data_IF_076633905828
#
_entry.id   IF_076633905828
#
_cell.length_a   1.000
_cell.length_b   1.000
_cell.length_c   1.000
_cell.angle_alpha   90.00
_cell.angle_beta   90.00
_cell.angle_gamma   90.00
#
_symmetry.space_group_name_H-M   'P 1'
#
loop_
_entity.id
_entity.type
_entity.pdbx_description
1 polymer ?
#
# COMPACT_ATOMS: atom_id res chain seq x y z
N UNK A 1 -32.09 5.15 0.50
CA UNK A 1 -31.18 5.30 -0.93
C UNK A 1 -30.10 4.67 0.04
N UNK A 2 -29.29 4.02 -1.14
CA UNK A 2 -27.75 3.82 -0.86
C UNK A 2 -27.22 5.22 -0.56
N UNK A 3 -26.30 4.73 0.91
CA UNK A 3 -25.44 6.11 1.11
C UNK A 3 -24.11 6.14 0.25
N UNK A 4 -23.86 7.32 0.03
CA UNK A 4 -22.56 7.94 -0.60
C UNK A 4 -21.29 8.03 0.63
N UNK A 5 -20.53 7.06 0.14
CA UNK A 5 -19.55 6.87 1.36
C UNK A 5 -18.38 7.49 0.76
N UNK A 6 -17.40 8.39 0.96
CA UNK A 6 -16.70 9.44 1.34
C UNK A 6 -15.24 9.65 1.89
N UNK A 7 -14.10 9.26 1.52
CA UNK A 7 -12.90 9.24 2.48
C UNK A 7 -13.26 11.17 3.05
N UNK A 8 -12.90 11.05 4.12
CA UNK A 8 -12.96 12.00 5.34
C UNK A 8 -11.18 12.38 5.57
N UNK A 9 -10.34 11.78 5.63
CA UNK A 9 -9.04 11.64 5.94
C UNK A 9 -8.22 10.34 5.50
N UNK A 10 -7.19 10.23 5.71
CA UNK A 10 -6.08 9.68 4.83
C UNK A 10 -4.58 10.00 5.67
N UNK A 11 -4.01 8.91 5.97
CA UNK A 11 -2.90 8.85 6.85
C UNK A 11 -1.66 7.73 6.73
N UNK A 12 -0.57 8.00 6.92
CA UNK A 12 0.31 6.90 6.67
C UNK A 12 1.37 7.04 7.45
N UNK A 13 2.30 6.10 8.13
CA UNK A 13 3.27 6.30 8.98
C UNK A 13 4.52 6.38 7.89
N UNK A 14 6.08 7.29 8.10
CA UNK A 14 7.04 7.05 7.25
C UNK A 14 7.00 5.21 6.93
N UNK A 15 7.76 4.96 5.65
CA UNK A 15 8.06 3.57 5.63
C UNK A 15 9.58 3.20 6.12
N UNK A 16 9.78 2.42 6.79
CA UNK A 16 10.63 1.44 7.30
C UNK A 16 11.09 0.68 6.61
N UNK A 17 12.51 0.86 6.24
CA UNK A 17 13.54 0.07 5.21
C UNK A 17 13.82 -1.20 6.36
N UNK A 18 14.23 -2.19 6.21
CA UNK A 18 14.53 -3.34 6.65
C UNK A 18 15.24 -3.34 7.81
N UNK A 19 15.06 -3.59 9.14
CA UNK A 19 15.65 -3.03 10.30
C UNK A 19 16.06 -1.42 10.52
N UNK A 20 15.12 -1.27 9.93
CA UNK A 20 15.72 0.34 10.05
C UNK A 20 15.07 1.12 11.37
N UNK A 21 14.45 2.45 11.27
CA UNK A 21 13.68 2.85 12.22
C UNK A 21 12.69 2.72 12.77
N UNK A 22 11.73 1.67 12.29
CA UNK A 22 10.82 0.81 12.63
C UNK A 22 10.68 -0.08 12.86
N UNK A 23 12.06 -0.55 12.51
CA UNK A 23 11.56 -2.37 13.10
C UNK A 23 11.63 -2.83 14.60
N UNK A 24 12.15 -1.92 15.34
CA UNK A 24 11.86 -2.60 16.69
C UNK A 24 10.80 -1.62 16.98
N UNK A 25 9.81 -1.14 16.52
CA UNK A 25 8.11 -1.06 16.84
C UNK A 25 7.27 -2.04 16.55
N UNK A 26 6.63 -2.92 17.65
CA UNK A 26 5.56 -3.68 17.18
C UNK A 26 4.50 -3.57 16.68
N UNK A 27 3.75 -4.28 15.42
CA UNK A 27 2.52 -3.79 14.45
C UNK A 27 1.50 -2.96 15.11
N UNK A 28 1.39 -3.63 16.42
CA UNK A 28 -0.25 -3.13 16.74
C UNK A 28 0.14 -1.68 17.72
N UNK A 29 1.16 -1.28 17.84
CA UNK A 29 1.40 0.21 18.53
C UNK A 29 1.86 1.26 17.18
N UNK A 30 2.53 0.39 15.74
CA UNK A 30 2.66 1.08 14.24
C UNK A 30 1.35 1.39 13.46
N UNK A 31 0.24 0.62 13.86
CA UNK A 31 -1.08 0.87 13.51
C UNK A 31 -1.83 1.92 14.03
N UNK A 32 -1.78 1.56 15.86
CA UNK A 32 -2.64 1.94 17.25
C UNK A 32 -2.28 3.84 16.86
N UNK A 33 -0.70 3.92 16.17
CA UNK A 33 -0.43 5.53 16.58
C UNK A 33 -0.95 6.08 15.03
N UNK A 34 -1.35 5.14 14.28
CA UNK A 34 -1.71 5.74 13.22
C UNK A 34 -3.24 5.97 13.27
N UNK A 35 -4.29 5.09 14.21
CA UNK A 35 -5.53 5.53 14.23
C UNK A 35 -5.59 6.35 15.20
N UNK A 36 -4.58 7.12 15.94
CA UNK A 36 -4.23 8.08 16.97
C UNK A 36 -4.44 9.20 15.84
N UNK A 37 -3.44 9.51 14.85
CA UNK A 37 -3.24 10.31 13.97
C UNK A 37 -4.25 10.79 13.42
N UNK A 38 -5.25 9.55 12.46
CA UNK A 38 -6.13 9.85 11.69
C UNK A 38 -7.50 10.47 12.45
N UNK A 39 -7.64 9.80 13.86
CA UNK A 39 -8.97 10.58 14.62
C UNK A 39 -8.18 12.10 14.90
N UNK A 40 -7.11 12.56 15.66
CA UNK A 40 -6.85 13.42 15.47
C UNK A 40 -6.71 15.00 14.65
N UNK A 41 -6.95 14.32 13.70
CA UNK A 41 -6.81 15.28 12.14
C UNK A 41 -8.08 15.11 11.62
N UNK A 42 -8.90 14.36 12.22
CA UNK A 42 -10.44 14.82 11.81
C UNK A 42 -11.40 15.37 13.28
N UNK A 43 -10.49 15.13 14.32
CA UNK A 43 -10.88 15.85 15.82
C UNK A 43 -12.50 15.05 16.40
N UNK A 44 -13.02 13.98 15.35
CA UNK A 44 -13.79 13.23 16.01
C UNK A 44 -13.78 12.29 16.96
N UNK A 45 -14.91 11.92 17.56
CA UNK A 45 -14.92 10.99 19.11
C UNK A 45 -14.19 9.94 18.77
N UNK A 46 -13.38 9.08 19.29
CA UNK A 46 -13.33 7.46 18.31
C UNK A 46 -14.27 6.36 18.99
N UNK A 47 -15.83 6.86 19.62
CA UNK A 47 -16.59 6.47 19.68
C UNK A 47 -17.82 6.21 18.46
N UNK A 48 -17.15 7.08 17.60
CA UNK A 48 -18.27 7.39 15.98
C UNK A 48 -17.62 6.19 15.09
N UNK A 49 -16.53 5.61 15.41
CA UNK A 49 -15.93 4.69 14.59
C UNK A 49 -16.43 3.17 14.77
N UNK A 50 -17.52 3.00 14.10
CA UNK A 50 -18.63 1.81 13.75
C UNK A 50 -17.52 0.80 14.30
N UNK A 51 -16.78 0.35 12.49
CA UNK A 51 -16.40 -0.72 12.15
C UNK A 51 -14.61 -0.28 11.85
N UNK A 52 -14.03 -1.23 11.95
CA UNK A 52 -12.46 -1.15 11.22
C UNK A 52 -12.10 -2.55 10.17
N UNK A 53 -12.16 -2.54 9.18
CA UNK A 53 -11.40 -3.16 8.20
C UNK A 53 -10.12 -2.99 7.73
N UNK A 54 -8.65 -4.23 8.11
CA UNK A 54 -7.54 -4.09 8.11
C UNK A 54 -7.02 -4.85 7.13
N UNK A 55 -6.09 -4.45 6.51
CA UNK A 55 -5.15 -5.58 5.60
C UNK A 55 -3.71 -6.20 6.56
N UNK A 56 -3.49 -7.09 6.39
CA UNK A 56 -2.35 -7.97 6.70
C UNK A 56 -1.76 -9.02 6.05
N UNK A 57 -0.79 -9.73 5.64
CA UNK A 57 0.12 -10.24 4.78
C UNK A 57 0.28 -11.35 5.58
N UNK A 58 1.07 -11.59 6.30
CA UNK A 58 1.75 -12.42 7.12
C UNK A 58 0.97 -12.30 8.66
N UNK A 59 -0.08 -13.20 8.69
CA UNK A 59 -0.44 -13.99 10.11
C UNK A 59 0.26 -14.60 10.68
N UNK A 60 1.40 -14.13 11.28
CA UNK A 60 1.87 -14.64 12.35
C UNK A 60 2.54 -14.30 13.04
N UNK A 61 3.04 -15.04 14.44
CA UNK A 61 3.91 -14.31 15.71
C UNK A 61 2.71 -13.11 16.08
N UNK A 62 3.60 -11.89 15.74
CA UNK A 62 3.48 -10.65 16.29
C UNK A 62 1.50 -9.74 15.48
N UNK A 63 2.00 -10.47 14.32
CA UNK A 63 0.42 -9.92 13.33
C UNK A 63 -0.63 -11.18 13.05
N UNK A 64 0.00 -11.96 14.08
CA UNK A 64 -1.89 -12.77 14.10
C UNK A 64 -3.09 -12.22 14.87
N UNK A 65 -3.89 -13.11 15.22
CA UNK A 65 -5.37 -12.77 15.83
C UNK A 65 -5.83 -11.52 15.77
N UNK A 66 -5.63 -11.32 14.21
CA UNK A 66 -7.11 -9.95 13.87
C UNK A 66 -5.81 -8.50 14.59
N UNK A 67 -4.71 -8.17 13.75
CA UNK A 67 -3.57 -7.10 14.04
C UNK A 67 -4.40 -5.61 13.74
N UNK A 68 -5.52 -5.79 13.24
CA UNK A 68 -6.49 -4.34 13.28
C UNK A 68 -7.03 -4.43 14.56
N UNK A 69 -7.44 -5.09 14.82
CA UNK A 69 -8.03 -5.20 16.00
C UNK A 69 -7.20 -4.87 17.36
N UNK A 70 -6.01 -5.64 17.55
CA UNK A 70 -5.65 -5.27 18.60
C UNK A 70 -4.66 -4.24 18.28
N UNK A 71 -4.48 -3.39 17.60
CA UNK A 71 -3.98 -1.98 17.15
C UNK A 71 -4.98 -0.81 17.93
N UNK A 72 -5.96 -1.24 17.77
CA UNK A 72 -6.76 -0.19 18.00
C UNK A 72 -7.24 -0.56 20.11
N UNK A 73 -6.95 -1.58 20.74
CA UNK A 73 -7.14 -1.87 22.01
C UNK A 73 -5.61 -1.44 22.58
N UNK A 74 -4.62 -1.83 21.80
CA UNK A 74 -2.91 -1.61 22.33
C UNK A 74 -2.88 -0.15 22.74
N UNK A 75 -3.86 1.02 21.78
CA UNK A 75 -3.55 2.26 22.06
C UNK A 75 -5.03 2.64 22.88
N UNK A 76 -5.33 1.99 23.95
CA UNK A 76 -6.35 2.46 24.56
C UNK A 76 -7.82 3.02 24.32
N UNK A 77 -8.34 2.57 23.13
CA UNK A 77 -9.60 3.38 22.47
C UNK A 77 -10.60 2.38 22.51
N UNK A 78 -11.83 3.17 22.02
CA UNK A 78 -13.00 2.27 22.68
C UNK A 78 -13.38 0.93 22.53
N UNK A 79 -13.50 -0.37 23.15
CA UNK A 79 -13.80 -1.61 22.92
C UNK A 79 -14.72 -1.90 22.12
N UNK A 80 -16.02 -1.06 22.15
CA UNK A 80 -17.06 -1.32 21.03
C UNK A 80 -16.81 -1.21 19.89
N UNK A 81 -15.57 -0.39 19.08
CA UNK A 81 -15.70 -0.62 17.79
C UNK A 81 -14.63 -1.99 17.27
N UNK A 82 -15.79 -2.62 16.84
CA UNK A 82 -15.62 -4.02 15.47
C UNK A 82 -13.87 -3.70 15.35
N UNK A 83 -13.26 -4.89 14.52
CA UNK A 83 -12.21 -4.99 13.60
C UNK A 83 -12.60 -6.16 13.17
N UNK A 84 -11.73 -6.49 11.89
CA UNK A 84 -11.88 -7.21 10.78
C UNK A 84 -10.36 -7.35 10.18
N UNK A 85 -9.44 -8.29 9.79
CA UNK A 85 -8.57 -8.24 9.38
C UNK A 85 -8.77 -9.13 8.40
N UNK A 86 -8.13 -8.91 6.77
CA UNK A 86 -8.12 -9.24 5.76
C UNK A 86 -7.11 -9.52 5.06
N UNK A 87 -6.74 -10.93 4.11
CA UNK A 87 -5.48 -10.85 3.43
C UNK A 87 -5.91 -10.98 2.31
N UNK A 88 -5.81 -10.17 1.07
CA UNK A 88 -5.34 -10.35 -0.35
C UNK A 88 -4.08 -10.16 -0.51
N UNK A 89 -3.17 -10.78 0.31
CA UNK A 89 -1.60 -10.28 -0.04
C UNK A 89 -1.67 -9.22 -0.38
N UNK A 90 -0.85 -8.40 -1.61
CA UNK A 90 -0.67 -6.98 -1.43
C UNK A 90 -1.35 -5.63 -1.15
N UNK A 91 -2.71 -6.77 -2.16
CA UNK A 91 -4.10 -5.88 -1.96
C UNK A 91 -4.73 -5.53 -0.90
N UNK A 92 -4.54 -6.43 -0.01
CA UNK A 92 -5.27 -6.73 1.19
C UNK A 92 -5.27 -5.14 2.22
N UNK A 93 -4.92 -3.74 2.29
CA UNK A 93 -5.55 -3.15 2.96
C UNK A 93 -6.39 -2.15 1.21
N UNK A 94 -6.16 -2.05 -0.11
CA UNK A 94 -6.80 -1.55 -1.27
C UNK A 94 -8.57 -2.17 -1.00
N UNK A 95 -8.21 -3.57 -0.60
CA UNK A 95 -9.85 -4.72 -0.44
C UNK A 95 -10.43 -3.89 0.39
N UNK A 96 -9.46 -3.66 1.63
CA UNK A 96 -10.15 -3.48 3.06
C UNK A 96 -10.96 -2.18 2.84
N UNK A 97 -10.31 -1.10 1.94
CA UNK A 97 -11.00 -0.19 1.91
C UNK A 97 -12.13 -0.08 0.34
N UNK A 98 -12.39 -1.18 -0.18
CA UNK A 98 -13.32 -1.40 -0.87
C UNK A 98 -14.38 -1.83 0.11
N UNK A 99 -14.23 -2.76 0.97
CA UNK A 99 -14.84 -3.60 1.81
C UNK A 99 -15.78 -2.32 3.16
N UNK A 100 -15.11 -1.51 3.30
CA UNK A 100 -15.66 -0.15 4.21
C UNK A 100 -16.22 0.42 3.39
N UNK A 101 -15.83 1.08 2.53
CA UNK A 101 -16.84 1.97 1.30
C UNK A 101 -18.14 1.29 1.15
N UNK A 102 -18.27 -0.21 0.77
CA UNK A 102 -19.43 -1.05 0.73
C UNK A 102 -20.32 -0.62 1.70
N UNK A 103 -19.14 -1.13 2.89
CA UNK A 103 -20.58 -1.21 4.73
C UNK A 103 -21.23 -0.25 4.50
N UNK A 104 -20.50 1.00 4.27
CA UNK A 104 -21.41 2.58 4.22
C UNK A 104 -22.25 2.48 2.79
N UNK A 105 -22.00 2.77 1.78
CA UNK A 105 -22.95 2.48 0.84
C UNK A 105 -24.27 1.38 0.99
N UNK A 106 -23.93 0.17 2.06
CA UNK A 106 -25.01 -0.65 2.03
C UNK A 106 -25.55 0.06 3.50
N UNK A 107 -25.14 0.81 4.29
CA UNK A 107 -25.78 1.20 5.23
C UNK A 107 -25.71 0.57 6.67
N UNK A 108 -24.73 -0.37 6.58
CA UNK A 108 -24.02 -1.07 7.61
C UNK A 108 -23.36 -0.45 9.03
N UNK A 109 -23.03 0.62 8.47
CA UNK A 109 -22.35 1.85 8.88
C UNK A 109 -22.32 3.29 8.58
N UNK A 110 -21.60 3.61 9.27
CA UNK A 110 -22.41 5.61 8.87
C UNK A 110 -20.47 6.14 8.68
N UNK A 111 -19.79 5.11 9.85
CA UNK A 111 -18.08 5.53 10.06
C UNK A 111 -17.57 4.64 9.99
N UNK A 112 -16.23 4.17 9.79
CA UNK A 112 -15.31 2.95 9.30
C UNK A 112 -13.68 3.54 9.17
N UNK A 113 -13.12 2.94 9.22
CA UNK A 113 -11.77 2.73 9.07
C UNK A 113 -10.91 1.80 8.32
N UNK A 114 -10.80 2.04 6.97
CA UNK A 114 -10.20 1.04 6.33
C UNK A 114 -8.73 1.24 6.30
N UNK A 115 -7.55 0.55 6.99
CA UNK A 115 -5.91 0.28 7.14
C UNK A 115 -5.19 -0.71 6.53
N UNK A 116 -3.87 -0.61 7.23
CA UNK A 116 -2.94 -1.68 6.43
C UNK A 116 -1.75 -1.83 7.47
N UNK A 117 -1.61 -2.78 7.95
CA UNK A 117 0.05 -2.69 8.92
C UNK A 117 0.80 -3.94 8.16
N UNK A 118 2.40 -3.59 7.88
CA UNK A 118 3.18 -4.71 7.46
C UNK A 118 4.64 -4.31 8.09
N UNK A 119 4.95 -5.27 9.57
CA UNK A 119 6.05 -5.07 10.21
C UNK A 119 6.87 -5.72 9.67
N UNK A 120 7.52 -6.13 8.10
CA UNK A 120 8.51 -7.15 7.74
C UNK A 120 9.49 -7.25 8.55
N UNK A 121 10.32 -6.51 9.20
CA UNK A 121 11.38 -6.66 9.88
C UNK A 121 11.20 -7.53 10.77
N UNK A 122 10.15 -7.52 11.77
CA UNK A 122 9.84 -8.49 13.02
C UNK A 122 8.83 -9.58 12.34
N UNK A 123 8.52 -9.87 11.48
CA UNK A 123 7.43 -11.03 10.77
C UNK A 123 7.59 -11.15 9.44
N UNK A 124 8.80 -11.47 9.33
CA UNK A 124 9.05 -11.78 8.18
C UNK A 124 8.25 -12.78 7.04
N UNK A 125 7.86 -12.02 5.79
CA UNK A 125 7.05 -12.29 4.88
C UNK A 125 7.03 -14.00 4.52
N UNK A 126 5.69 -14.74 4.37
CA UNK A 126 6.17 -16.37 4.55
C UNK A 126 5.98 -17.28 6.08
N UNK A 127 6.34 -16.23 7.01
CA UNK A 127 6.42 -17.06 8.15
C UNK A 127 5.53 -17.89 8.52
N UNK A 128 4.01 -17.32 8.19
CA UNK A 128 3.05 -18.16 8.20
C UNK A 128 3.04 -19.85 8.14
N UNK A 129 3.27 -19.71 6.32
CA UNK A 129 3.85 -20.93 5.58
C UNK A 129 5.04 -22.04 6.40
N UNK A 130 5.91 -20.98 6.13
CA UNK A 130 7.37 -21.46 6.64
C UNK A 130 7.68 -22.21 8.27
N UNK A 131 6.99 -21.61 9.07
CA UNK A 131 6.64 -22.09 10.30
C UNK A 131 5.32 -22.84 10.88
N UNK A 132 4.59 -23.07 10.33
CA UNK A 132 2.91 -23.08 10.36
C UNK A 132 2.98 -25.18 10.06
N UNK A 133 2.02 -25.60 10.73
CA UNK A 133 1.69 -26.66 10.89
C UNK A 133 1.20 -26.95 9.02
N UNK A 134 1.94 -27.47 8.42
CA UNK A 134 1.47 -28.24 6.85
C UNK A 134 1.71 -27.02 5.90
N UNK A 135 1.07 -27.58 4.72
CA UNK A 135 1.71 -26.44 3.33
C UNK A 135 0.39 -26.09 3.20
N UNK A 136 0.69 -24.46 2.35
CA UNK A 136 -0.77 -24.01 1.64
C UNK A 136 -1.66 -24.79 0.51
N UNK A 137 -0.84 -25.62 0.11
CA UNK A 137 -1.75 -26.44 -1.37
C UNK A 137 -0.88 -27.79 -0.91
N UNK A 138 -2.32 -28.85 -1.14
CA UNK A 138 -2.24 -29.98 -1.23
C UNK A 138 -1.26 -30.59 -2.41
N UNK A 139 -1.03 -32.09 -2.16
CA UNK A 139 0.16 -32.45 -2.91
C UNK A 139 -0.60 -32.79 -4.17
N UNK A 140 -1.27 -32.35 -4.51
CA UNK A 140 -2.01 -33.37 -5.94
C UNK A 140 -1.94 -31.46 -6.96
N UNK A 141 -1.59 -30.56 -5.72
CA UNK A 141 -1.80 -29.00 -6.55
C UNK A 141 -0.93 -29.08 -8.08
N UNK A 142 -1.34 -28.77 -9.15
CA UNK A 142 -1.02 -28.85 -10.31
C UNK A 142 -0.71 -27.62 -11.10
N UNK A 143 -1.32 -26.18 -10.84
CA UNK A 143 -1.11 -24.73 -10.73
C UNK A 143 0.17 -24.61 -11.41
N UNK A 144 0.56 -23.77 -12.33
CA UNK A 144 1.71 -23.02 -12.76
C UNK A 144 1.65 -22.12 -12.06
N UNK A 145 1.66 -21.65 -10.66
CA UNK A 145 2.28 -20.08 -10.08
C UNK A 145 3.33 -19.92 -9.34
N UNK A 146 4.27 -19.50 -9.70
CA UNK A 146 5.46 -19.01 -10.40
C UNK A 146 5.68 -18.29 -8.91
N UNK A 147 6.86 -18.75 -8.31
CA UNK A 147 6.99 -17.38 -6.97
C UNK A 147 7.02 -16.15 -7.55
N UNK A 148 7.50 -14.81 -6.91
CA UNK A 148 7.12 -13.56 -7.41
C UNK A 148 8.36 -13.04 -8.21
N UNK A 149 9.33 -13.74 -7.72
CA UNK A 149 10.67 -13.11 -8.82
C UNK A 149 10.43 -13.85 -10.07
N UNK A 150 10.31 -15.13 -10.02
CA UNK A 150 10.23 -16.04 -11.75
C UNK A 150 8.90 -15.41 -12.18
N UNK A 151 8.11 -15.01 -11.66
CA UNK A 151 7.08 -14.56 -12.57
C UNK A 151 6.97 -12.94 -13.06
N UNK A 152 7.85 -12.33 -12.27
CA UNK A 152 8.72 -10.83 -12.88
C UNK A 152 9.35 -11.24 -13.87
N UNK A 153 10.30 -12.27 -13.93
CA UNK A 153 11.04 -12.69 -15.07
C UNK A 153 10.38 -12.91 -16.03
N UNK A 154 9.13 -13.76 -16.08
CA UNK A 154 8.12 -14.32 -16.83
C UNK A 154 7.58 -13.07 -17.74
N UNK A 155 7.41 -12.20 -17.11
CA UNK A 155 6.51 -10.96 -17.61
C UNK A 155 7.54 -10.13 -18.22
N UNK A 156 8.64 -10.15 -17.81
CA UNK A 156 9.72 -9.36 -18.34
C UNK A 156 10.07 -9.91 -19.83
N UNK A 157 10.07 -11.03 -19.69
CA UNK A 157 10.67 -12.29 -20.69
C UNK A 157 9.09 -12.23 -22.47
N UNK A 158 7.94 -12.07 -21.80
CA UNK A 158 6.44 -11.88 -22.26
C UNK A 158 6.94 -10.52 -22.94
N UNK A 159 7.30 -9.44 -22.68
CA UNK A 159 6.98 -8.02 -23.01
C UNK A 159 8.70 -7.78 -23.69
N UNK A 160 9.52 -8.66 -23.78
CA UNK A 160 10.41 -8.11 -24.48
C UNK A 160 11.21 -7.07 -23.69
N UNK A 161 11.52 -7.11 -22.12
CA UNK A 161 11.99 -5.94 -21.38
C UNK A 161 13.23 -6.45 -20.84
N UNK A 162 14.32 -5.07 -21.16
CA UNK A 162 15.50 -5.33 -20.63
C UNK A 162 15.99 -5.00 -19.52
N UNK A 163 17.54 -5.25 -18.90
CA UNK A 163 17.51 -5.10 -17.61
C UNK A 163 17.96 -3.56 -17.71
N UNK A 164 18.06 -2.93 -18.69
CA UNK A 164 18.37 -1.57 -18.60
C UNK A 164 16.99 -0.88 -18.73
N UNK A 165 16.04 -1.51 -19.03
CA UNK A 165 14.42 -0.86 -19.16
C UNK A 165 13.74 -0.70 -17.69
N UNK A 166 13.98 -2.13 -16.66
CA UNK A 166 13.83 -2.24 -15.77
C UNK A 166 14.82 -1.32 -14.33
N UNK A 167 15.83 -1.36 -14.97
CA UNK A 167 16.36 -0.19 -13.94
C UNK A 167 16.55 1.29 -14.28
N UNK A 168 16.18 1.82 -15.47
CA UNK A 168 15.56 2.79 -15.61
C UNK A 168 14.50 3.32 -14.91
N UNK A 169 13.30 2.22 -14.54
CA UNK A 169 11.82 2.62 -13.90
C UNK A 169 12.53 2.71 -12.36
N UNK A 170 13.42 1.42 -12.26
CA UNK A 170 14.17 1.67 -10.96
C UNK A 170 14.87 3.60 -10.40
N UNK A 171 15.75 3.95 -11.41
CA UNK A 171 16.23 5.28 -11.06
C UNK A 171 14.87 5.88 -11.33
N UNK A 172 14.16 6.22 -11.92
CA UNK A 172 12.80 7.02 -12.48
C UNK A 172 12.19 7.09 -10.72
N UNK A 173 11.86 5.81 -10.01
CA UNK A 173 11.20 5.78 -8.71
C UNK A 173 12.01 6.64 -8.22
N UNK A 174 13.39 6.24 -8.29
CA UNK A 174 14.37 7.15 -6.95
C UNK A 174 14.13 8.54 -6.80
N UNK A 175 14.29 8.73 -8.05
CA UNK A 175 14.37 10.43 -8.69
C UNK A 175 12.97 11.44 -8.30
N UNK A 176 11.58 10.70 -8.88
CA UNK A 176 10.90 11.06 -7.89
C UNK A 176 10.05 11.12 -6.48
N UNK A 177 10.52 10.00 -5.90
CA UNK A 177 10.36 9.92 -4.33
C UNK A 177 11.47 10.96 -3.85
N UNK A 178 12.64 11.71 -4.29
CA UNK A 178 13.66 12.49 -3.59
C UNK A 178 13.18 13.64 -4.25
N UNK A 179 12.79 13.83 -5.20
CA UNK A 179 11.78 15.77 -5.98
C UNK A 179 10.59 15.75 -4.64
N UNK A 180 9.85 14.34 -4.57
CA UNK A 180 8.59 14.28 -3.86
C UNK A 180 8.91 14.73 -2.41
N UNK A 181 10.29 14.17 -1.85
CA UNK A 181 10.47 14.67 0.05
C UNK A 181 10.97 16.34 -0.39
N UNK A 182 12.04 16.84 -0.78
CA UNK A 182 12.24 17.72 -1.18
C UNK A 182 10.83 19.01 -1.15
N UNK A 183 10.25 18.76 -2.04
CA UNK A 183 9.15 19.68 -2.21
C UNK A 183 8.28 19.55 -1.17
N UNK A 184 8.39 18.60 -0.14
CA UNK A 184 7.44 18.37 0.89
C UNK A 184 6.20 17.64 0.22
N UNK A 185 5.72 17.09 -0.82
CA UNK A 185 4.69 16.51 -1.29
C UNK A 185 3.74 15.45 -0.37
N UNK A 186 4.49 14.78 0.82
CA UNK A 186 4.22 14.05 1.50
C UNK A 186 3.88 14.42 2.88
N UNK A 187 4.41 15.95 3.01
CA UNK A 187 4.12 16.55 4.41
C UNK A 187 2.26 16.21 5.01
N UNK A 188 1.48 16.13 4.54
CA UNK A 188 0.33 15.94 4.48
C UNK A 188 -0.30 14.75 4.61
N UNK A 189 0.17 13.60 4.40
CA UNK A 189 0.21 12.28 4.44
C UNK A 189 0.41 11.29 5.16
N UNK A 190 1.93 11.67 5.76
CA UNK A 190 2.63 11.51 6.72
C UNK A 190 2.72 12.25 7.85
N UNK A 191 3.13 11.20 9.06
CA UNK A 191 3.41 12.08 10.21
C UNK A 191 4.47 11.85 11.04
N UNK A 192 4.94 12.21 12.07
CA UNK A 192 5.72 11.52 12.44
C UNK A 192 6.01 10.40 13.49
N UNK A 193 6.26 9.48 13.81
CA UNK A 193 6.29 8.36 14.33
C UNK A 193 7.65 8.07 15.13
N UNK A 194 7.01 8.20 16.45
CA UNK A 194 7.53 8.46 18.20
C UNK A 194 8.18 6.65 18.09
N UNK A 195 9.79 6.08 17.83
CA UNK A 195 9.72 5.14 18.04
C UNK A 195 10.96 4.73 19.79
N UNK A 196 11.37 4.05 19.97
CA UNK A 196 11.87 3.48 20.88
C UNK A 196 13.84 3.44 20.26
N UNK A 197 14.68 4.46 21.01
CA UNK A 197 15.92 4.58 20.37
C UNK A 197 17.04 3.09 20.70
N UNK A 198 17.67 2.63 20.44
CA UNK A 198 18.53 1.64 20.28
C UNK A 198 19.53 1.71 21.42
N UNK A 199 20.20 0.62 21.64
CA UNK A 199 21.34 0.72 23.42
C UNK A 199 22.19 1.76 22.89
N UNK A 200 22.67 1.56 21.46
CA UNK A 200 23.74 3.02 20.70
C UNK A 200 23.82 3.87 20.77
N UNK A 201 22.07 4.63 20.65
CA UNK A 201 21.78 5.51 20.48
C UNK A 201 21.45 6.23 21.34
N UNK A 202 21.37 5.34 22.94
CA UNK A 202 20.86 5.93 24.09
C UNK A 202 22.51 5.91 24.80
N UNK A 203 23.29 4.75 24.39
CA UNK A 203 24.90 5.02 24.81
C UNK A 203 25.55 6.70 24.28
N UNK A 204 25.19 7.03 23.18
CA UNK A 204 25.30 7.95 22.35
C UNK A 204 24.35 9.56 23.08
N UNK A 205 23.76 9.13 23.99
CA UNK A 205 23.65 10.53 24.98
C UNK A 205 22.04 10.92 24.32
N UNK A 206 21.57 10.15 23.11
CA UNK A 206 20.13 10.08 23.03
C UNK A 206 19.01 9.69 24.20
N UNK A 207 17.87 10.44 23.88
CA UNK A 207 16.25 10.18 24.86
C UNK A 207 16.13 8.93 24.18
N UNK A 208 15.50 8.29 25.39
CA UNK A 208 15.01 7.07 25.27
C UNK A 208 13.99 6.59 24.15
N UNK A 209 13.18 7.74 23.28
CA UNK A 209 12.49 7.96 22.21
C UNK A 209 13.38 8.62 21.31
N UNK A 210 13.07 8.76 19.58
CA UNK A 210 13.58 9.83 19.28
C UNK A 210 12.73 9.37 18.09
N UNK A 211 11.88 10.66 17.01
CA UNK A 211 10.51 10.85 16.19
C UNK A 211 11.55 10.38 14.79
N UNK A 212 10.34 9.97 13.52
CA UNK A 212 10.91 9.31 12.34
C UNK A 212 9.90 9.78 11.75
N UNK A 213 10.62 10.49 10.62
CA UNK A 213 9.71 11.37 9.40
C UNK A 213 9.40 11.34 8.11
N UNK A 214 10.33 10.31 8.03
CA UNK A 214 10.96 10.39 6.26
C UNK A 214 10.63 8.66 6.54
N UNK A 215 10.38 8.56 4.80
CA UNK A 215 10.99 7.24 4.83
C UNK A 215 12.35 7.07 4.01
N UNK A 216 12.46 5.83 4.60
CA UNK A 216 14.16 5.46 4.99
C UNK A 216 14.47 4.39 3.38
N UNK A 217 13.31 4.41 2.85
CA UNK A 217 13.98 3.59 1.41
C UNK A 217 14.67 4.22 0.25
N UNK A 218 14.41 5.75 0.65
CA UNK A 218 15.32 6.58 -0.80
C UNK A 218 17.30 5.97 -0.66
N UNK A 219 17.40 6.10 -2.08
CA UNK A 219 19.12 6.41 -1.83
C UNK A 219 19.01 6.54 -2.99
N UNK A 220 20.54 7.34 -3.16
CA UNK A 220 21.34 7.95 -4.68
C UNK A 220 21.42 7.08 -5.20
N UNK A 221 21.21 7.08 -6.39
CA UNK A 221 20.77 5.88 -7.58
C UNK A 221 21.40 6.70 -8.79
N UNK A 222 22.32 5.66 -9.11
CA UNK A 222 22.66 5.94 -11.01
C UNK A 222 22.36 4.78 -11.62
N UNK A 223 22.63 4.88 -13.32
CA UNK A 223 22.52 3.59 -13.78
C UNK A 223 23.67 2.75 -13.94
N UNK A 224 24.72 3.32 -13.75
CA UNK A 224 26.17 2.89 -13.41
C UNK A 224 25.68 2.10 -12.49
N UNK A 225 25.37 2.60 -11.00
CA UNK A 225 24.78 1.95 -10.03
C UNK A 225 24.42 0.76 -9.78
N UNK A 226 22.92 0.65 -10.39
CA UNK A 226 21.87 -0.18 -10.73
C UNK A 226 22.83 -1.29 -11.24
N UNK A 227 23.10 -0.71 -12.76
CA UNK A 227 23.68 -2.38 -13.68
C UNK A 227 24.65 -2.73 -12.63
N UNK A 228 25.46 -2.73 -11.63
CA UNK A 228 26.35 -3.62 -11.25
C UNK A 228 25.71 -4.43 -10.08
N UNK A 229 24.43 -3.94 -9.93
CA UNK A 229 23.77 -4.62 -8.76
C UNK A 229 23.35 -6.18 -9.67
N UNK A 230 23.97 -7.66 -8.39
CA UNK A 230 23.31 -8.37 -8.69
C UNK A 230 21.85 -9.12 -9.10
N UNK A 231 21.71 -9.69 -10.18
CA UNK A 231 20.88 -10.47 -10.35
C UNK A 231 20.28 -10.92 -8.95
N UNK A 232 18.51 -11.06 -8.43
CA UNK A 232 17.95 -11.90 -7.40
C UNK A 232 17.91 -12.89 -7.84
N UNK A 233 17.91 -13.84 -8.83
CA UNK A 233 18.31 -15.33 -9.62
C UNK A 233 19.21 -15.49 -11.07
N UNK A 234 19.92 -16.17 -10.81
CA UNK A 234 20.41 -16.80 -11.74
C UNK A 234 19.65 -16.22 -13.36
N UNK A 235 20.83 -16.05 -14.08
CA UNK A 235 19.94 -15.10 -15.25
C UNK A 235 18.93 -13.90 -15.71
N UNK A 236 18.21 -13.54 -14.29
CA UNK A 236 17.01 -12.38 -13.97
C UNK A 236 17.62 -11.36 -14.60
N UNK A 237 16.61 -10.34 -15.19
CA UNK A 237 16.69 -9.18 -15.28
C UNK A 237 16.41 -8.10 -13.59
N UNK A 238 16.10 -8.99 -12.90
CA UNK A 238 15.65 -8.05 -11.71
C UNK A 238 16.49 -7.81 -10.90
N UNK A 239 16.79 -6.82 -10.20
CA UNK A 239 17.75 -6.55 -8.62
C UNK A 239 16.93 -6.23 -7.52
N UNK A 240 17.60 -5.71 -6.46
CA UNK A 240 17.30 -5.05 -4.85
C UNK A 240 17.02 -3.72 -5.62
N UNK A 241 17.74 -3.11 -7.05
CA UNK A 241 17.74 -1.74 -7.44
C UNK A 241 16.37 -1.23 -8.06
N UNK A 242 15.72 -2.48 -8.90
CA UNK A 242 14.06 -2.48 -9.30
C UNK A 242 13.04 -3.38 -8.99
N UNK A 243 13.19 -3.73 -7.77
CA UNK A 243 12.54 -4.37 -7.07
C UNK A 243 12.03 -4.21 -5.75
N UNK A 244 10.55 -4.08 -4.95
CA UNK A 244 10.24 -3.25 -3.83
C UNK A 244 11.12 -3.57 -2.71
N UNK A 245 11.43 -3.02 -1.56
CA UNK A 245 11.82 -2.77 -0.71
C UNK A 245 11.42 -3.87 0.58
N UNK A 246 11.76 -4.62 1.05
CA UNK A 246 11.15 -4.91 2.46
C UNK A 246 10.78 -4.29 3.57
N UNK A 247 9.67 -3.80 3.94
CA UNK A 247 9.40 -2.62 4.56
C UNK A 247 9.05 -3.12 5.84
N UNK A 248 8.56 -1.76 6.48
CA UNK A 248 8.20 -1.75 7.49
C UNK A 248 6.61 -0.07 7.50
N UNK A 249 5.72 -0.63 8.00
CA UNK A 249 4.47 0.90 7.99
C UNK A 249 3.25 0.57 8.31
N UNK A 250 2.72 1.21 8.20
CA UNK A 250 0.99 1.31 8.56
C UNK A 250 0.67 2.51 7.64
N UNK A 251 -1.23 2.30 7.34
CA UNK A 251 -1.48 3.41 6.80
C UNK A 251 -3.10 3.60 6.99
N UNK A 252 -3.89 4.46 7.20
CA UNK A 252 -5.07 4.37 8.04
C UNK A 252 -6.38 5.35 6.57
N UNK A 253 -7.56 4.94 6.37
CA UNK A 253 -8.07 6.00 5.77
C UNK A 253 -9.74 5.80 6.44
N UNK A 254 -9.99 7.00 7.22
CA UNK A 254 -11.57 7.38 7.62
C UNK A 254 -12.52 7.35 6.23
N UNK A 255 -13.49 6.69 6.43
CA UNK A 255 -14.95 6.94 5.75
C UNK A 255 -16.11 7.52 6.51
N UNK A 256 -17.10 8.17 5.76
CA UNK A 256 -18.15 8.16 6.04
C UNK A 256 -19.09 8.08 5.39
N UNK A 257 -20.51 7.90 5.61
CA UNK A 257 -21.33 8.77 4.71
C UNK A 257 -21.44 9.87 4.30
N UNK A 258 -21.89 10.93 3.00
CA UNK A 258 -22.10 11.53 3.24
C UNK A 258 -22.64 12.36 4.50
N UNK A 259 -23.78 11.79 4.32
CA UNK A 259 -24.91 12.50 5.38
C UNK A 259 -24.26 12.46 6.70
N UNK A 260 -23.36 11.27 7.11
CA UNK A 260 -22.68 11.75 8.25
C UNK A 260 -21.42 12.53 8.45
N UNK A 261 -20.98 12.22 7.82
CA UNK A 261 -19.95 13.43 7.44
C UNK A 261 -20.32 14.82 7.43
N UNK A 262 -21.49 15.47 6.65
CA UNK A 262 -21.60 16.62 7.26
C UNK A 262 -22.20 16.87 8.67
N UNK A 263 -22.89 15.97 9.18
CA UNK A 263 -23.48 15.79 10.63
C UNK A 263 -21.59 15.92 11.87
N UNK A 264 -20.92 15.67 11.33
CA UNK A 264 -19.92 15.62 11.95
C UNK A 264 -18.80 16.61 11.51
N UNK A 265 -19.06 17.69 10.95
CA UNK A 265 -18.44 18.74 9.99
C UNK A 265 -17.48 18.47 9.47
N UNK A 266 -16.81 17.00 9.13
CA UNK A 266 -16.18 16.42 8.42
C UNK A 266 -16.23 16.88 6.34
N UNK A 267 -15.02 17.74 5.97
CA UNK A 267 -14.51 17.68 4.77
C UNK A 267 -14.64 16.30 3.83
N UNK A 268 -15.69 15.82 3.18
CA UNK A 268 -15.45 14.92 1.74
C UNK A 268 -14.35 15.31 1.15
N UNK A 269 -13.47 14.37 1.06
CA UNK A 269 -11.97 14.86 0.36
C UNK A 269 -12.35 13.82 -1.05
N UNK A 270 -12.91 12.76 -1.01
CA UNK A 270 -13.05 11.88 -2.14
C UNK A 270 -13.73 10.65 -2.03
N UNK A 271 -14.43 10.55 -3.78
CA UNK A 271 -14.99 8.94 -3.00
C UNK A 271 -14.38 8.09 -4.33
N UNK A 272 -15.10 7.03 -3.80
CA UNK A 272 -14.84 5.81 -5.19
C UNK A 272 -15.73 5.90 -5.90
N UNK A 273 -14.82 5.70 -7.29
CA UNK A 273 -15.94 5.29 -8.39
C UNK A 273 -16.44 4.26 -8.95
N UNK A 274 -15.18 3.24 -8.99
CA UNK A 274 -15.13 1.93 -9.41
C UNK A 274 -14.03 1.37 -8.51
N UNK A 275 -14.34 0.05 -8.47
CA UNK A 275 -13.44 -1.07 -7.09
C UNK A 275 -13.50 -2.24 -8.18
N UNK A 276 -12.47 -2.83 -7.94
CA UNK A 276 -12.41 -4.67 -8.63
C UNK A 276 -11.37 -5.26 -7.82
N UNK A 277 -11.90 -6.26 -7.73
CA UNK A 277 -10.33 -7.11 -7.03
C UNK A 277 -10.60 -8.71 -8.36
N UNK A 278 -9.69 -8.86 -8.84
CA UNK A 278 -9.43 -9.71 -10.07
C UNK A 278 -8.65 -11.11 -9.53
N UNK A 279 -9.34 -12.30 -10.28
CA UNK A 279 -8.11 -13.29 -10.61
C UNK A 279 -7.24 -13.03 -11.78
N UNK A 280 -6.04 -13.40 -12.18
CA UNK A 280 -5.54 -13.08 -13.53
C UNK A 280 -4.37 -14.35 -13.79
N UNK A 281 -3.83 -14.87 -14.71
CA UNK A 281 -3.78 -15.67 -15.05
C UNK A 281 -2.47 -16.03 -14.30
N UNK A 282 -2.56 -17.39 -13.53
CA UNK A 282 -1.50 -17.98 -12.50
C UNK A 282 -0.29 -18.01 -12.91
N UNK A 283 0.04 -18.12 -14.46
CA UNK A 283 1.38 -18.35 -14.90
C UNK A 283 2.32 -16.91 -14.75
N UNK A 284 1.64 -16.17 -15.57
CA UNK A 284 2.27 -14.37 -15.13
C UNK A 284 2.34 -14.09 -14.04
N UNK A 285 1.26 -14.44 -12.77
CA UNK A 285 1.00 -14.22 -11.66
C UNK A 285 0.96 -12.88 -11.07
N UNK A 286 1.76 -12.36 -11.81
CA UNK A 286 1.82 -10.42 -11.06
C UNK A 286 1.71 -9.16 -12.20
N UNK A 287 0.87 -9.95 -13.32
CA UNK A 287 0.40 -9.14 -14.79
C UNK A 287 -0.58 -8.54 -14.27
N UNK A 288 -1.65 -9.08 -12.88
CA UNK A 288 -3.07 -8.72 -12.99
C UNK A 288 -3.45 -7.04 -12.92
N UNK A 289 -2.37 -6.10 -12.70
CA UNK A 289 -3.08 -4.81 -12.72
C UNK A 289 -3.62 -4.54 -14.17
N UNK A 290 -3.14 -4.94 -15.12
CA UNK A 290 -4.06 -4.82 -16.48
C UNK A 290 -5.32 -5.23 -16.27
N UNK A 291 -5.39 -6.78 -15.85
CA UNK A 291 -6.94 -7.05 -15.88
C UNK A 291 -7.67 -6.54 -14.44
N UNK A 292 -7.09 -5.66 -13.70
CA UNK A 292 -7.86 -4.76 -12.29
C UNK A 292 -8.09 -3.52 -13.62
N UNK A 293 -7.60 -2.66 -14.23
CA UNK A 293 -8.00 -1.37 -14.84
C UNK A 293 -8.71 -1.45 -15.93
N UNK A 294 -8.79 -2.63 -16.44
CA UNK A 294 -9.62 -2.92 -17.73
C UNK A 294 -11.32 -3.17 -16.78
N UNK A 295 -10.96 -4.12 -16.02
CA UNK A 295 -12.39 -3.97 -15.00
C UNK A 295 -12.75 -2.62 -14.29
N UNK A 296 -12.20 -1.92 -13.59
CA UNK A 296 -12.30 -0.65 -13.25
C UNK A 296 -12.91 0.51 -14.09
N UNK A 297 -12.07 0.55 -15.40
CA UNK A 297 -12.72 1.56 -16.39
C UNK A 297 -13.61 0.86 -16.97
N UNK A 298 -13.76 -0.43 -17.46
CA UNK A 298 -15.33 -0.47 -17.69
C UNK A 298 -16.40 -0.58 -16.80
N UNK A 299 -16.42 -0.67 -15.42
CA UNK A 299 -17.23 -0.58 -14.66
C UNK A 299 -17.49 1.31 -14.40
N UNK A 300 -16.71 2.19 -14.68
CA UNK A 300 -16.90 3.46 -14.47
C UNK A 300 -17.51 4.56 -16.15
N UNK A 301 -17.77 3.10 -17.06
CA UNK A 301 -17.63 3.93 -18.33
C UNK A 301 -16.72 5.33 -18.74
N UNK A 302 -15.33 4.86 -18.33
CA UNK A 302 -14.09 5.55 -18.91
C UNK A 302 -12.86 5.25 -19.12
N UNK A 303 -12.39 5.36 -19.85
CA UNK A 303 -11.16 5.32 -20.54
C UNK A 303 -9.82 6.03 -19.84
N UNK A 304 -8.18 5.72 -20.05
CA UNK A 304 -7.00 6.21 -19.74
C UNK A 304 -6.80 7.68 -19.95
N UNK A 305 -7.40 8.14 -20.52
CA UNK A 305 -7.69 9.88 -20.92
C UNK A 305 -8.58 10.04 -20.21
N UNK A 306 -9.64 9.69 -19.37
CA UNK A 306 -10.03 10.40 -18.22
C UNK A 306 -9.48 10.32 -16.86
N UNK A 307 -8.62 9.57 -16.49
CA UNK A 307 -7.30 9.91 -15.57
C UNK A 307 -6.13 10.35 -16.00
N UNK A 308 -6.06 11.24 -14.84
CA UNK A 308 -5.25 12.44 -14.32
C UNK A 308 -4.18 11.74 -13.84
N UNK A 309 -3.62 10.67 -13.20
CA UNK A 309 -2.97 10.23 -12.34
C UNK A 309 -3.09 8.67 -12.20
N UNK A 310 -2.04 7.67 -12.13
CA UNK A 310 -2.19 6.47 -12.44
C UNK A 310 -1.12 6.23 -10.75
N UNK A 311 -1.81 5.41 -9.82
CA UNK A 311 -0.30 4.58 -8.47
C UNK A 311 -0.61 3.46 -9.02
N UNK A 312 0.04 2.90 -9.64
CA UNK A 312 0.61 1.45 -9.70
C UNK A 312 2.13 0.83 -9.11
N UNK A 313 1.29 -0.42 -8.41
CA UNK A 313 2.34 -0.71 -7.09
C UNK A 313 3.66 -1.48 -7.89
N UNK A 314 4.94 -0.72 -7.24
CA UNK A 314 6.19 -1.20 -8.30
C UNK A 314 6.72 -2.41 -7.19
N UNK A 315 5.71 -3.23 -7.28
CA UNK A 315 6.56 -4.85 -6.92
C UNK A 315 7.60 -5.16 -7.60
N UNK A 316 8.11 -5.19 -8.46
CA UNK A 316 9.17 -5.44 -9.62
C UNK A 316 8.66 -4.17 -10.86
N UNK A 317 9.84 -3.99 -11.86
CA UNK A 317 9.21 -2.68 -12.57
C UNK A 317 9.26 -3.34 -13.53
N UNK A 318 8.75 -4.61 -13.77
CA UNK A 318 8.12 -5.65 -14.70
C UNK A 318 7.27 -5.68 -15.18
N UNK A 319 5.90 -5.40 -13.81
CA UNK A 319 4.74 -4.97 -13.14
C UNK A 319 4.43 -3.73 -14.08
N UNK A 320 4.66 -2.97 -13.69
CA UNK A 320 4.99 -1.25 -14.32
C UNK A 320 4.77 -1.10 -15.89
N UNK A 321 6.19 -1.66 -15.95
CA UNK A 321 5.93 -1.56 -17.92
C UNK A 321 5.71 -2.49 -18.66
N UNK A 322 4.70 -3.39 -17.86
CA UNK A 322 4.04 -4.62 -18.82
C UNK A 322 2.94 -3.69 -18.62
N UNK A 323 2.39 -3.04 -18.00
CA UNK A 323 1.14 -2.02 -18.13
C UNK A 323 1.31 -1.13 -18.54
N UNK A 324 1.95 -0.34 -18.78
CA UNK A 324 2.12 0.36 -19.37
C UNK A 324 2.56 0.06 -21.13
N UNK A 325 2.98 -0.34 -21.23
CA UNK A 325 2.93 -1.40 -22.20
C UNK A 325 1.82 -1.30 -23.09
N UNK A 326 0.96 -2.20 -22.78
CA UNK A 326 -0.35 -2.68 -22.70
C UNK A 326 -1.37 -1.64 -23.13
N UNK A 327 -0.98 -0.70 -22.25
CA UNK A 327 -2.10 0.33 -22.40
C UNK A 327 -1.59 1.63 -23.26
N UNK A 328 -0.47 1.46 -23.83
CA UNK A 328 0.19 2.34 -24.29
C UNK A 328 0.64 4.29 -24.00
N UNK A 329 0.85 3.66 -22.73
CA UNK A 329 1.04 4.29 -21.56
C UNK A 329 2.26 4.93 -21.70
N UNK A 330 3.03 5.91 -21.32
CA UNK A 330 4.19 7.16 -21.17
C UNK A 330 4.11 6.67 -19.48
N UNK A 331 5.28 7.56 -18.66
CA UNK A 331 5.04 6.90 -17.54
C UNK A 331 4.87 8.79 -16.55
N UNK A 332 4.81 9.93 -17.36
CA UNK A 332 4.31 11.16 -16.97
C UNK A 332 3.27 10.91 -16.05
N UNK A 333 2.48 10.79 -15.73
CA UNK A 333 1.13 10.55 -14.85
C UNK A 333 1.08 9.26 -13.89
N UNK A 334 2.15 8.64 -13.95
CA UNK A 334 2.09 7.01 -13.23
C UNK A 334 3.18 7.26 -12.14
N UNK A 335 2.75 6.78 -11.08
CA UNK A 335 4.19 7.10 -9.75
C UNK A 335 4.38 8.19 -9.74
N UNK A 336 4.00 9.06 -9.85
CA UNK A 336 4.43 10.77 -10.27
C UNK A 336 5.28 11.45 -8.54
N UNK A 337 5.10 10.56 -7.59
CA UNK A 337 6.02 10.81 -6.46
C UNK A 337 6.98 9.49 -6.40
N UNK A 338 7.40 8.91 -7.09
CA UNK A 338 8.23 7.44 -7.05
C UNK A 338 7.16 6.63 -6.52
N UNK A 339 7.44 5.17 -6.15
CA UNK A 339 6.65 4.33 -6.37
C UNK A 339 7.47 3.37 -5.21
N UNK A 340 7.26 1.99 -4.68
CA UNK A 340 7.44 0.87 -3.60
C UNK A 340 9.25 0.63 -4.15
N UNK A 341 9.94 0.75 -5.36
CA UNK A 341 10.77 0.72 -5.74
C UNK A 341 12.02 1.45 -4.79
N UNK A 342 11.35 2.93 -4.80
CA UNK A 342 12.35 3.96 -3.68
C UNK A 342 11.74 4.01 -2.33
N UNK A 343 10.59 3.76 -2.33
CA UNK A 343 9.40 4.07 -0.79
C UNK A 343 9.60 3.05 -0.08
N UNK A 344 9.68 2.19 -0.49
CA UNK A 344 9.35 0.87 0.03
C UNK A 344 7.98 -0.20 0.12
N UNK A 345 8.01 -1.22 0.78
CA UNK A 345 6.23 -2.14 -0.13
C UNK A 345 6.17 -2.72 1.52
N UNK A 346 5.50 -2.39 2.43
CA UNK A 346 5.31 -2.68 3.59
C UNK A 346 3.68 -3.26 3.01
N UNK A 347 3.74 -4.95 2.68
CA UNK A 347 2.53 -5.46 1.89
C UNK A 347 1.46 -5.56 2.45
N UNK A 348 1.12 -5.62 3.54
CA UNK A 348 -0.21 -4.97 4.13
C UNK A 348 -0.80 -3.75 3.91
N UNK A 349 -0.03 -3.35 3.87
CA UNK A 349 0.17 -1.30 4.20
C UNK A 349 -0.25 -0.80 3.07
N UNK A 350 0.47 -1.09 2.08
CA UNK A 350 0.59 -0.24 0.47
C UNK A 350 -0.52 -0.18 -0.44
N UNK A 351 -1.71 -1.17 -0.35
CA UNK A 351 -2.76 -0.65 -1.00
C UNK A 351 -3.48 0.37 -0.34
N UNK A 352 -3.46 1.15 1.05
CA UNK A 352 -4.36 1.92 1.32
C UNK A 352 -3.38 3.10 1.51
N UNK A 353 -2.04 2.71 1.35
CA UNK A 353 -0.86 3.42 0.82
C UNK A 353 -0.91 4.21 -0.49
N UNK A 354 -1.70 3.83 -1.51
CA UNK A 354 -1.80 4.19 -2.58
C UNK A 354 -2.53 4.75 -2.67
N UNK A 355 -3.65 4.73 -2.16
CA UNK A 355 -5.11 5.33 -2.14
C UNK A 355 -4.81 7.06 -1.56
N UNK A 356 -3.43 6.63 -0.43
CA UNK A 356 -3.55 8.30 0.27
C UNK A 356 -2.67 8.84 -0.43
N UNK A 357 -1.63 8.53 -0.64
CA UNK A 357 -0.73 8.92 -1.94
C UNK A 357 -1.58 10.20 -3.32
N UNK A 358 -2.39 9.12 -3.90
CA UNK A 358 -3.21 9.17 -4.81
C UNK A 358 -4.19 10.73 -4.35
N UNK A 359 -4.86 10.70 -3.48
CA UNK A 359 -5.68 11.69 -2.83
C UNK A 359 -5.05 13.14 -2.69
N UNK A 360 -4.04 12.48 -2.08
CA UNK A 360 -3.37 14.19 -1.23
C UNK A 360 -2.88 14.93 -2.75
N UNK A 361 -2.02 14.21 -3.64
CA UNK A 361 -1.22 14.12 -4.85
C UNK A 361 -2.46 14.58 -5.72
N UNK A 362 -3.53 14.40 -5.93
CA UNK A 362 -5.13 14.76 -7.08
C UNK A 362 -5.31 16.30 -5.91
N UNK A 363 -5.42 16.17 -4.69
CA UNK A 363 -5.08 18.13 -3.87
C UNK A 363 -4.39 18.43 -4.25
N UNK A 364 -3.19 18.12 -3.83
CA UNK A 364 -1.95 19.06 -4.32
C UNK A 364 -1.54 20.03 -5.96
N UNK A 365 -2.49 18.99 -6.81
CA UNK A 365 -2.62 19.30 -8.60
C UNK A 365 -3.60 20.19 -8.66
N UNK A 366 -4.90 19.76 -7.91
CA UNK A 366 -5.86 20.22 -8.42
C UNK A 366 -6.79 19.33 -9.35
N UNK A 367 -6.37 18.11 -9.25
CA UNK A 367 -6.73 16.84 -10.54
C UNK A 367 -7.85 16.37 -9.79
N UNK A 368 -8.82 15.43 -10.52
CA UNK A 368 -10.05 14.79 -9.92
C UNK A 368 -10.04 13.44 -10.64
N UNK A 369 -9.75 12.41 -11.04
CA UNK A 369 -9.52 11.14 -11.47
C UNK A 369 -7.89 10.66 -10.91
N UNK A 370 -8.40 9.82 -9.87
CA UNK A 370 -6.61 8.58 -10.38
C UNK A 370 -7.27 7.06 -9.59
N UNK A 371 -6.59 5.85 -11.01
CA UNK A 371 -6.41 5.20 -11.09
C UNK A 371 -5.40 4.56 -10.27
N UNK A 372 -5.76 3.16 -8.64
CA UNK A 372 -5.25 3.21 -8.37
C UNK A 372 -4.90 1.35 -8.36
N UNK A 373 -3.87 0.98 -8.98
CA UNK A 373 -3.72 -0.72 -9.44
C UNK A 373 -2.88 -1.52 -8.43
N UNK A 374 -3.05 -2.65 -7.88
CA UNK A 374 -1.75 -3.25 -7.87
C UNK A 374 -1.81 -4.96 -7.85
N UNK A 375 -0.40 -5.45 -7.99
CA UNK A 375 -0.50 -7.18 -8.23
C UNK A 375 -0.61 -7.61 -6.49
N UNK A 376 -0.84 -8.93 -6.81
CA UNK A 376 -1.28 -9.30 -5.57
C UNK A 376 -0.73 -10.83 -5.91
N UNK A 377 -0.23 -11.33 -4.64
CA UNK A 377 -0.10 -13.04 -5.15
C UNK A 377 -1.02 -13.78 -4.79
N UNK A 378 -0.96 -14.86 -5.23
CA UNK A 378 -1.82 -15.98 -5.85
C UNK A 378 -2.53 -14.98 -7.21
N UNK A 379 -2.05 -14.92 -7.85
CA UNK A 379 -2.51 -14.25 -9.34
C UNK A 379 -3.77 -13.73 -8.95
N UNK A 380 -3.64 -12.60 -7.80
CA UNK A 380 -4.77 -11.18 -7.63
C UNK A 380 -4.87 -10.20 -8.05
N UNK A 381 -5.26 -9.23 -8.57
CA UNK A 381 -5.08 -7.85 -8.30
C UNK A 381 -6.29 -6.79 -7.79
N UNK A 382 -5.86 -5.47 -7.50
CA UNK A 382 -6.33 -4.89 -7.01
C UNK A 382 -7.02 -3.63 -7.89
N UNK A 383 -8.18 -3.32 -8.24
CA UNK A 383 -8.19 -2.09 -8.89
C UNK A 383 -9.28 -0.86 -8.07
N UNK A 384 -8.70 0.49 -8.13
CA UNK A 384 -10.21 1.63 -7.61
C UNK A 384 -9.45 2.69 -8.76
N UNK A 385 -10.62 3.36 -9.10
CA UNK A 385 -10.72 5.03 -9.68
C UNK A 385 -11.57 5.43 -8.21
N UNK A 386 -10.81 6.44 -7.67
CA UNK A 386 -11.06 7.69 -6.90
C UNK A 386 -11.24 8.87 -7.47
N UNK A 387 -12.37 9.58 -7.56
CA UNK A 387 -12.45 10.70 -7.86
C UNK A 387 -12.46 11.83 -6.49
N UNK A 388 -11.15 13.17 -6.54
CA UNK A 388 -11.49 14.23 -5.68
C UNK A 388 -12.87 15.04 -5.41
N UNK A 389 -13.44 15.30 -4.13
CA UNK A 389 -14.62 16.39 -4.27
C UNK A 389 -14.37 17.65 -3.84
#
# INVERSE_FOLDING_TARGET
MAAEPVIVEAVRTPIGKRGGALANLHPAYLLGETYRELLGRTGIHADCVEQIVGGTVTHAGEQSMNPARNAWLTVGLPYETAATTVDCQCGSSQQASHMVANMVAAGVIDVGISCGVEAMSRVPLGSGSKHGPGKPWPDEWNVDLPNQFEAAERIARKRGLTRENVDSLGLISQERAAVAWAEERFKRETYAVQVPTTEEEQAAGQGMWRLVDHDEGLRDTTMEGLARLKPVMPTAIHTAGNSSQISDGACAIMWASKRMARALKLKPRARIVAQALVGSDPHFHLDGPIDATRAVLGKAGMSLRDIDLVEINEAFASVVLSWAQVFDQDLEKVNVNGGAIALGHPVGATGARLITTALHELERRDKEFALITMCAGGALATGTIIQRL
#
